data_IF_178356100665
#
_entry.id   IF_178356100665
#
_cell.length_a   1.000
_cell.length_b   1.000
_cell.length_c   1.000
_cell.angle_alpha   90.00
_cell.angle_beta   90.00
_cell.angle_gamma   90.00
#
_symmetry.space_group_name_H-M   'P 1'
#
loop_
_entity.id
_entity.type
_entity.pdbx_description
1 polymer ?
#
# COMPACT_ATOMS: atom_id res chain seq x y z
N UNK A 1 -13.48 -9.31 17.05
CA UNK A 1 -12.62 -8.76 16.14
C UNK A 1 -11.89 -9.36 15.44
N UNK A 2 -11.69 -9.26 14.11
CA UNK A 2 -11.56 -10.21 12.24
C UNK A 2 -10.55 -10.63 13.07
N UNK A 3 -8.92 -10.39 13.82
CA UNK A 3 -8.54 -10.70 14.10
C UNK A 3 -8.20 -11.55 15.67
N UNK A 4 -8.66 -12.91 15.41
CA UNK A 4 -8.29 -13.48 17.25
C UNK A 4 -6.93 -13.85 17.36
N UNK A 5 -6.42 -13.25 16.67
CA UNK A 5 -4.27 -13.80 16.78
C UNK A 5 -4.30 -12.69 16.46
N UNK A 6 -3.17 -11.80 17.52
CA UNK A 6 -1.92 -11.36 17.50
C UNK A 6 -2.18 -9.55 16.85
N UNK A 7 -3.46 -8.74 16.54
CA UNK A 7 -3.49 -7.73 16.04
C UNK A 7 -3.28 -7.00 14.56
N UNK A 8 -2.96 -8.26 14.03
CA UNK A 8 -2.50 -8.12 12.39
C UNK A 8 -0.81 -8.34 12.21
N UNK A 9 -0.62 -8.66 10.93
CA UNK A 9 1.09 -8.30 11.07
C UNK A 9 2.06 -6.92 11.50
N UNK A 10 3.14 -7.02 12.01
CA UNK A 10 4.15 -5.99 12.29
C UNK A 10 4.39 -5.45 10.91
N UNK A 11 4.95 -4.08 10.87
CA UNK A 11 5.73 -3.73 9.80
C UNK A 11 6.75 -4.18 9.06
N UNK A 12 7.55 -4.98 9.70
CA UNK A 12 8.35 -6.09 8.78
C UNK A 12 7.92 -6.94 8.30
N UNK A 13 7.13 -7.42 8.76
CA UNK A 13 6.36 -8.74 8.36
C UNK A 13 5.56 -8.70 7.14
N UNK A 14 5.30 -7.61 7.09
CA UNK A 14 4.20 -6.92 6.25
C UNK A 14 4.84 -6.35 5.10
N UNK A 15 6.05 -5.85 4.91
CA UNK A 15 7.40 -5.59 4.30
C UNK A 15 7.81 -6.64 3.65
N UNK A 16 8.05 -8.07 4.75
CA UNK A 16 8.72 -9.18 3.93
C UNK A 16 7.50 -9.69 2.97
N UNK A 17 6.03 -9.66 3.33
CA UNK A 17 5.53 -10.61 3.03
C UNK A 17 5.02 -10.04 1.39
N UNK A 18 4.76 -8.52 1.40
CA UNK A 18 4.58 -7.60 0.33
C UNK A 18 6.09 -7.63 -1.05
N UNK A 19 6.87 -7.93 -0.53
CA UNK A 19 8.49 -8.52 -1.35
C UNK A 19 8.39 -9.56 -1.73
N UNK A 20 7.67 -10.26 -1.17
CA UNK A 20 7.40 -11.84 -1.75
C UNK A 20 9.30 -12.70 -2.08
N UNK A 21 9.91 -12.28 -1.27
CA UNK A 21 11.31 -13.40 -1.50
C UNK A 21 12.39 -12.35 -2.45
N UNK A 22 12.05 -11.01 -3.18
CA UNK A 22 12.52 -10.23 -3.71
C UNK A 22 13.30 -9.27 -2.46
N UNK A 23 14.70 -9.02 -3.03
CA UNK A 23 15.72 -8.35 -2.32
C UNK A 23 15.75 -6.86 -2.96
N UNK A 24 16.15 -6.13 -2.10
CA UNK A 24 15.71 -4.16 -2.65
C UNK A 24 14.83 -3.99 -4.14
N UNK A 25 13.54 -4.72 -4.07
CA UNK A 25 12.99 -4.26 -4.82
C UNK A 25 11.65 -3.19 -4.11
N UNK A 26 11.17 -2.27 -4.28
CA UNK A 26 10.18 -1.31 -4.01
C UNK A 26 8.28 -1.72 -4.34
N UNK A 27 8.49 -2.91 -5.07
CA UNK A 27 6.93 -2.68 -5.74
C UNK A 27 7.15 -4.92 -5.20
N UNK A 28 6.00 -5.54 -5.30
CA UNK A 28 5.62 -6.66 -5.18
C UNK A 28 6.36 -7.69 -6.50
N UNK A 29 5.91 -6.54 -8.13
CA UNK A 29 6.34 -7.19 -8.89
C UNK A 29 7.43 -6.87 -9.34
N UNK A 30 8.24 -5.91 -8.79
CA UNK A 30 9.95 -5.76 -8.92
C UNK A 30 10.18 -3.54 -8.83
N UNK A 31 10.76 -3.07 -9.81
CA UNK A 31 10.72 -2.11 -10.08
C UNK A 31 9.58 -0.61 -11.07
N UNK A 32 9.10 -1.72 -11.85
CA UNK A 32 8.01 -0.67 -12.69
C UNK A 32 7.23 0.04 -12.10
N UNK A 33 6.97 1.23 -12.23
CA UNK A 33 5.57 1.79 -11.83
C UNK A 33 4.54 1.41 -12.15
N UNK A 34 3.24 1.36 -11.59
CA UNK A 34 2.04 1.38 -12.67
C UNK A 34 1.83 2.57 -13.16
N UNK A 35 1.55 2.76 -14.40
CA UNK A 35 1.07 4.13 -15.36
C UNK A 35 -0.79 4.06 -15.77
N UNK A 36 -0.94 5.02 -16.47
CA UNK A 36 -2.12 5.77 -16.68
C UNK A 36 -2.52 4.42 -18.16
N UNK A 37 -1.75 4.14 -18.70
CA UNK A 37 -1.71 4.12 -20.15
C UNK A 37 -1.84 1.85 -20.26
N UNK A 38 -1.04 1.29 -19.80
CA UNK A 38 -0.74 0.20 -20.13
C UNK A 38 -0.16 -0.98 -19.61
N UNK A 39 -0.30 -0.44 -18.35
CA UNK A 39 0.37 -1.48 -17.41
C UNK A 39 0.15 -0.59 -16.04
N UNK A 40 -1.17 -2.10 -15.62
CA UNK A 40 -1.75 -2.04 -14.32
C UNK A 40 -1.95 -3.05 -13.50
N UNK A 41 -0.66 -2.95 -12.87
CA UNK A 41 -0.42 -4.27 -11.98
C UNK A 41 -1.01 -4.54 -10.76
N UNK A 42 -2.17 -3.49 -10.56
CA UNK A 42 -2.85 -3.45 -9.14
C UNK A 42 -3.71 -2.05 -9.09
N UNK A 43 -4.83 -2.41 -8.27
CA UNK A 43 -5.82 -1.59 -8.35
C UNK A 43 -5.44 -0.23 -7.59
N UNK A 44 -5.41 0.85 -8.76
CA UNK A 44 -5.24 2.26 -8.58
C UNK A 44 -6.00 3.16 -9.28
N UNK A 45 -5.95 4.45 -8.97
CA UNK A 45 -6.38 5.52 -9.51
C UNK A 45 -5.97 5.24 -10.96
N UNK A 46 -6.67 5.49 -12.49
CA UNK A 46 -5.86 6.31 -13.30
C UNK A 46 -6.46 7.35 -14.04
N UNK A 47 -6.02 8.46 -14.72
CA UNK A 47 -6.20 9.99 -14.69
C UNK A 47 -5.95 10.96 -14.20
N UNK A 48 -7.25 11.80 -14.02
CA UNK A 48 -7.56 13.02 -13.35
C UNK A 48 -7.84 12.85 -11.58
N UNK A 49 -7.64 12.52 -10.88
CA UNK A 49 -7.85 12.77 -9.34
C UNK A 49 -7.69 13.99 -9.22
N UNK A 50 -9.31 14.73 -8.55
CA UNK A 50 -10.11 13.45 -7.86
C UNK A 50 -11.37 13.29 -8.60
N UNK A 51 -11.29 13.65 -9.80
CA UNK A 51 -12.29 14.12 -11.10
C UNK A 51 -12.96 13.37 -11.80
N UNK A 52 -11.82 12.47 -12.40
CA UNK A 52 -12.34 11.66 -13.61
C UNK A 52 -11.04 10.21 -13.12
N UNK A 53 -11.77 9.00 -12.87
CA UNK A 53 -10.82 7.83 -12.95
C UNK A 53 -11.44 6.88 -14.31
N UNK A 54 -10.56 6.97 -15.27
CA UNK A 54 -10.41 6.02 -16.28
C UNK A 54 -10.61 4.92 -16.44
N UNK A 55 -10.50 3.81 -15.58
CA UNK A 55 -10.88 2.49 -14.57
C UNK A 55 -9.78 1.56 -15.78
N UNK A 56 -8.75 2.34 -16.00
CA UNK A 56 -7.97 1.70 -16.77
C UNK A 56 -7.40 0.09 -15.98
N UNK A 57 -7.68 0.18 -14.92
CA UNK A 57 -7.57 -1.34 -14.30
C UNK A 57 -8.56 -2.13 -14.01
N UNK A 58 -9.42 -1.51 -14.58
CA UNK A 58 -10.79 -2.76 -14.44
C UNK A 58 -11.91 -1.89 -13.62
N UNK A 59 -11.31 -1.57 -12.35
CA UNK A 59 -12.11 -1.26 -11.17
C UNK A 59 -12.54 -0.03 -10.65
N UNK A 60 -13.53 0.96 -10.63
CA UNK A 60 -13.56 2.38 -10.02
C UNK A 60 -13.49 2.30 -8.14
N UNK A 61 -13.76 1.36 -7.60
CA UNK A 61 -13.46 0.93 -6.31
C UNK A 61 -12.77 -0.40 -6.07
N UNK A 62 -13.80 -1.26 -5.20
CA UNK A 62 -12.11 -2.17 -4.35
C UNK A 62 -12.63 -3.58 -5.48
N UNK A 63 -11.58 -3.79 -5.93
CA UNK A 63 -11.58 -5.27 -6.65
C UNK A 63 -11.81 -6.54 -6.09
N UNK A 64 -11.87 -7.17 -6.22
CA UNK A 64 -12.06 -8.86 -5.40
C UNK A 64 -10.46 -9.21 -4.96
N UNK A 65 -10.59 -9.40 -3.87
CA UNK A 65 -9.23 -10.16 -2.90
C UNK A 65 -8.29 -10.71 -3.74
N UNK A 66 -8.94 -11.32 -4.29
CA UNK A 66 -8.20 -12.30 -5.90
C UNK A 66 -8.08 -11.82 -6.90
N UNK A 67 -7.43 -10.77 -7.35
CA UNK A 67 -7.42 -10.01 -8.62
C UNK A 67 -5.87 -9.27 -8.73
N UNK A 68 -5.33 -9.46 -9.77
CA UNK A 68 -4.17 -9.28 -10.33
C UNK A 68 -3.48 -10.07 -10.25
N UNK A 69 -2.01 -9.99 -10.53
CA UNK A 69 -0.66 -11.10 -10.22
C UNK A 69 -0.44 -11.50 -8.91
N UNK A 70 -0.52 -12.75 -8.28
CA UNK A 70 -0.09 -12.73 -7.10
C UNK A 70 1.24 -12.41 -6.76
N UNK A 71 2.15 -11.89 -5.80
CA UNK A 71 3.11 -11.82 -5.53
C UNK A 71 3.88 -13.27 -5.35
N UNK A 72 5.67 -13.56 -5.53
CA UNK A 72 6.50 -14.86 -5.64
C UNK A 72 5.89 -15.97 -4.23
N UNK A 73 5.26 -15.46 -2.99
CA UNK A 73 4.64 -16.13 -2.06
C UNK A 73 3.03 -16.50 -1.99
N UNK A 74 2.93 -16.14 -3.39
CA UNK A 74 1.15 -15.94 -3.04
C UNK A 74 0.06 -15.22 -2.95
N UNK A 75 0.62 -14.02 -2.38
CA UNK A 75 0.04 -12.65 -2.15
C UNK A 75 -0.79 -11.72 -2.96
N UNK A 76 -1.85 -11.41 -2.84
CA UNK A 76 -2.54 -10.82 -4.02
C UNK A 76 -2.63 -9.60 -2.95
N UNK A 77 -3.11 -8.24 -4.08
CA UNK A 77 -3.14 -7.01 -3.99
C UNK A 77 -2.52 -6.14 -2.71
N UNK A 78 -1.39 -7.03 -2.19
CA UNK A 78 -0.50 -5.92 -1.15
C UNK A 78 0.14 -4.49 -1.45
N UNK A 79 -0.35 -4.23 -3.08
CA UNK A 79 -0.62 -2.70 -3.15
C UNK A 79 -1.95 -2.73 -3.79
N UNK A 80 -2.44 -1.41 -3.75
CA UNK A 80 -3.47 -0.89 -4.19
C UNK A 80 -4.64 -1.33 -4.03
N UNK A 81 -5.96 -1.53 -4.05
CA UNK A 81 -7.79 -2.01 -3.57
C UNK A 81 -7.45 -1.35 -2.30
N UNK A 82 -7.21 -1.66 -1.07
CA UNK A 82 -7.31 -1.19 0.07
C UNK A 82 -6.75 -1.07 0.79
N UNK A 83 -6.23 0.19 1.80
CA UNK A 83 -5.12 -0.08 2.97
C UNK A 83 -5.46 -1.18 4.46
N UNK A 84 -4.24 -1.58 4.74
CA UNK A 84 -3.63 -2.78 5.66
C UNK A 84 -3.55 -2.20 6.73
N UNK A 85 -4.14 -2.15 7.50
CA UNK A 85 -3.73 -2.20 9.25
C UNK A 85 -2.78 -2.62 9.89
N UNK A 86 -1.45 -2.31 10.35
CA UNK A 86 -1.01 -3.09 10.90
C UNK A 86 -0.81 -2.65 12.16
N UNK A 87 -0.26 -3.66 12.90
CA UNK A 87 0.09 -3.94 14.65
C UNK A 87 1.19 -3.04 14.96
N UNK A 88 2.07 -2.50 14.16
CA UNK A 88 2.96 -1.43 14.29
C UNK A 88 2.31 0.10 14.68
N UNK A 89 2.87 0.68 15.44
CA UNK A 89 2.54 1.98 16.18
C UNK A 89 3.03 3.10 14.84
N UNK A 90 2.31 3.77 14.02
CA UNK A 90 3.19 5.04 13.64
C UNK A 90 3.48 5.99 13.89
N UNK A 91 4.90 6.19 13.19
CA UNK A 91 6.32 6.96 13.51
C UNK A 91 7.02 7.26 12.66
N UNK A 92 7.44 8.61 12.70
CA UNK A 92 8.13 9.55 11.40
C UNK A 92 9.69 8.92 11.52
N UNK A 93 9.89 8.30 10.34
CA UNK A 93 11.83 7.65 10.87
C UNK A 93 12.18 8.73 10.86
N UNK A 94 12.68 9.83 11.14
CA UNK A 94 13.46 10.86 10.90
C UNK A 94 14.41 10.81 12.21
N UNK A 95 15.69 11.37 12.51
CA UNK A 95 16.82 11.69 13.44
C UNK A 95 16.69 13.48 13.82
N UNK A 96 15.52 13.97 12.62
CA UNK A 96 15.80 15.68 12.99
C UNK A 96 14.41 15.47 13.82
N UNK A 97 15.38 16.54 15.31
CA UNK A 97 14.99 17.32 15.97
C UNK A 97 12.96 17.28 15.71
N UNK A 98 12.57 17.77 14.49
CA UNK A 98 11.38 18.29 13.47
C UNK A 98 10.55 16.99 13.76
N UNK A 99 10.75 16.25 13.66
CA UNK A 99 10.24 14.67 14.15
C UNK A 99 9.45 14.37 15.30
N UNK A 100 10.04 15.07 16.16
CA UNK A 100 9.47 14.93 17.78
C UNK A 100 7.69 15.30 17.62
N UNK A 101 7.43 16.26 17.51
CA UNK A 101 5.94 17.19 17.56
C UNK A 101 5.12 16.21 16.78
N UNK A 102 5.41 15.73 15.29
CA UNK A 102 4.70 14.71 14.39
C UNK A 102 4.57 13.77 15.19
N UNK A 103 5.24 12.68 16.03
CA UNK A 103 5.55 12.01 16.72
C UNK A 103 4.65 11.71 18.21
N UNK A 104 4.87 12.94 18.82
CA UNK A 104 3.84 12.82 19.33
C UNK A 104 2.55 13.52 19.63
N UNK A 105 2.02 14.12 18.95
CA UNK A 105 0.92 14.37 17.96
C UNK A 105 0.03 13.09 17.85
N UNK A 106 0.92 12.45 17.16
CA UNK A 106 0.43 10.19 16.22
C UNK A 106 0.64 9.49 17.35
N UNK A 107 0.87 10.00 18.56
CA UNK A 107 0.69 8.78 19.81
C UNK A 107 -0.71 8.34 19.64
N UNK A 108 -0.47 6.80 19.76
CA UNK A 108 -1.67 5.99 19.74
C UNK A 108 -2.24 5.32 18.37
N UNK A 109 -2.10 6.37 17.35
CA UNK A 109 -2.11 5.67 15.26
C UNK A 109 -1.32 4.66 15.43
N UNK A 110 -2.27 4.17 14.86
CA UNK A 110 -1.33 2.32 13.82
C UNK A 110 -1.29 3.23 12.81
N UNK A 111 -0.30 2.02 11.91
CA UNK A 111 0.25 2.33 10.68
C UNK A 111 -0.65 1.54 9.86
N UNK A 112 -0.82 2.13 8.24
CA UNK A 112 -1.25 1.46 7.36
C UNK A 112 -0.58 1.72 6.17
N UNK A 113 -0.86 0.10 5.71
CA UNK A 113 0.80 0.21 4.47
C UNK A 113 -0.24 -0.58 3.32
N UNK A 114 0.07 0.02 2.09
CA UNK A 114 -0.60 -0.76 0.75
C UNK A 114 -0.39 0.39 -0.63
N UNK A 115 -1.63 1.12 0.23
CA UNK A 115 -2.75 2.41 -0.46
C UNK A 115 -4.02 1.60 -0.79
N UNK A 116 -4.51 2.20 -1.72
CA UNK A 116 -5.78 1.90 -1.95
C UNK A 116 -6.40 2.20 -3.71
N UNK A 117 -7.15 2.02 -4.06
CA UNK A 117 -8.16 2.37 -5.69
C UNK A 117 -7.91 3.93 -5.51
N UNK A 118 -7.41 4.36 -4.42
CA UNK A 118 -7.65 5.96 -4.56
C UNK A 118 -6.15 6.40 -4.62
N UNK A 119 -5.28 5.52 -4.44
CA UNK A 119 -4.19 5.99 -4.85
C UNK A 119 -3.11 6.32 -6.53
N UNK A 120 -3.40 7.71 -6.73
CA UNK A 120 -2.18 7.98 -7.56
C UNK A 120 -1.00 8.87 -7.87
N UNK A 121 -0.55 7.89 -8.74
CA UNK A 121 0.96 8.81 -8.96
C UNK A 121 1.33 10.38 -8.62
N UNK A 122 0.14 11.09 -9.08
CA UNK A 122 0.51 12.65 -8.69
C UNK A 122 0.39 13.25 -7.47
N UNK A 123 -0.52 12.66 -6.47
CA UNK A 123 -1.12 12.76 -4.73
C UNK A 123 -0.61 11.95 -3.55
N UNK A 124 -0.76 10.67 -4.11
CA UNK A 124 -1.05 9.75 -2.86
C UNK A 124 -0.22 8.38 -3.77
N UNK A 125 1.44 8.53 -3.46
CA UNK A 125 2.23 7.24 -4.07
C UNK A 125 2.75 6.94 -2.73
N UNK A 126 2.31 6.56 -1.60
CA UNK A 126 2.80 6.04 -0.46
C UNK A 126 2.42 4.86 -0.90
N UNK A 127 2.00 3.96 -1.62
CA UNK A 127 1.83 2.82 -2.11
C UNK A 127 2.74 1.53 -1.10
N UNK A 128 3.89 2.06 -0.36
CA UNK A 128 4.46 1.08 -0.08
C UNK A 128 4.48 0.82 1.29
#
# INVERSE_FOLDING_TARGET
>A
MYANWGGGPTEAEWEHAARGGLEDVRLPWGGELPNDTDFFPCNIWQGNFPHKNTTGDGYIGTAPAISFEPNNVGLYNMVGNVWEWNAAAFRVRSLKRTARDPNAAAKGNRLIKGGSFMCHISYCFRIE
#
